data_IF_747136831870
#
_entry.id   IF_747136831870
#
_cell.length_a   1.000
_cell.length_b   1.000
_cell.length_c   1.000
_cell.angle_alpha   90.00
_cell.angle_beta   90.00
_cell.angle_gamma   90.00
#
_symmetry.space_group_name_H-M   'P 1'
#
loop_
_entity.id
_entity.type
_entity.pdbx_description
1 polymer ?
#
# COMPACT_ATOMS: atom_id res chain seq x y z
N UNK A 1 3.65 23.43 -12.32
CA UNK A 1 3.49 23.04 -11.06
C UNK A 1 3.55 21.40 -10.79
N UNK A 2 2.30 20.94 -11.86
CA UNK A 2 1.96 19.05 -11.89
C UNK A 2 3.18 18.35 -11.45
N UNK A 3 4.53 18.09 -12.76
CA UNK A 3 5.50 17.91 -12.59
C UNK A 3 6.49 17.64 -11.01
N UNK A 4 6.08 19.03 -11.03
CA UNK A 4 6.86 19.29 -9.47
C UNK A 4 6.17 18.79 -8.55
N UNK A 5 5.36 18.54 -8.18
CA UNK A 5 4.48 17.99 -7.10
C UNK A 5 4.47 16.37 -7.01
N UNK A 6 4.35 15.98 -8.22
CA UNK A 6 5.13 14.52 -8.44
C UNK A 6 6.28 14.54 -8.31
N UNK A 7 7.63 15.04 -8.18
CA UNK A 7 8.59 14.37 -7.83
C UNK A 7 8.56 14.84 -6.24
N UNK A 8 7.64 15.77 -5.58
CA UNK A 8 7.93 16.34 -4.32
C UNK A 8 7.14 15.04 -3.46
N UNK A 9 6.08 14.72 -3.83
CA UNK A 9 5.10 13.50 -3.68
C UNK A 9 5.75 11.94 -3.67
N UNK A 10 6.61 11.70 -4.50
CA UNK A 10 7.61 10.53 -4.79
C UNK A 10 8.73 10.66 -3.41
N UNK A 11 9.22 11.83 -3.04
CA UNK A 11 10.34 11.83 -2.20
C UNK A 11 9.45 11.54 -0.93
N UNK A 12 8.23 11.10 -0.62
CA UNK A 12 7.87 11.06 0.93
C UNK A 12 8.62 9.77 1.03
N UNK A 13 9.13 9.68 2.45
CA UNK A 13 9.51 8.47 3.43
C UNK A 13 8.73 7.44 3.10
N UNK A 14 9.33 5.98 3.08
CA UNK A 14 8.39 4.92 2.56
C UNK A 14 8.73 4.16 3.92
N UNK A 15 7.91 2.73 4.42
CA UNK A 15 8.41 1.78 5.22
C UNK A 15 8.18 0.34 4.82
N UNK A 16 9.13 -0.27 5.45
CA UNK A 16 8.71 -1.59 4.92
C UNK A 16 7.56 -2.13 5.68
N UNK A 17 6.89 -3.39 5.54
CA UNK A 17 5.57 -4.06 6.02
C UNK A 17 6.63 -4.65 6.97
N UNK A 18 5.46 -4.54 8.25
CA UNK A 18 6.45 -4.66 9.63
C UNK A 18 5.66 -6.44 9.81
N UNK A 19 4.50 -6.67 10.02
CA UNK A 19 4.13 -8.12 10.31
C UNK A 19 4.02 -8.98 9.06
N UNK A 20 3.81 -10.23 9.57
CA UNK A 20 3.75 -11.24 8.39
C UNK A 20 2.19 -11.09 8.01
N UNK A 21 1.44 -10.44 8.70
CA UNK A 21 0.15 -11.11 8.52
C UNK A 21 -1.18 -9.83 9.02
N UNK A 22 -1.41 -9.18 8.43
CA UNK A 22 -2.54 -7.69 8.49
C UNK A 22 -3.64 -8.11 8.46
N UNK A 23 -4.42 -9.57 8.53
CA UNK A 23 -5.88 -10.04 8.52
C UNK A 23 -5.95 -10.36 9.70
N UNK A 24 -4.71 -10.33 10.47
CA UNK A 24 -5.21 -10.96 12.17
C UNK A 24 -5.94 -9.60 13.10
N UNK A 25 -6.93 -10.29 13.56
CA UNK A 25 -7.81 -9.45 14.37
C UNK A 25 -7.14 -9.18 15.90
N UNK A 26 -6.32 -10.28 16.48
CA UNK A 26 -5.22 -9.89 17.43
C UNK A 26 -3.59 -9.81 16.79
N UNK A 27 -2.68 -9.64 17.62
CA UNK A 27 -1.33 -8.96 16.89
C UNK A 27 -0.54 -9.32 18.20
N UNK A 28 0.23 -10.72 18.56
CA UNK A 28 1.55 -10.47 19.21
C UNK A 28 2.33 -9.96 18.94
N UNK A 29 3.33 -8.99 19.43
CA UNK A 29 4.55 -8.25 19.49
C UNK A 29 5.23 -8.79 19.62
N UNK A 30 5.42 -9.78 20.70
CA UNK A 30 6.60 -10.34 21.43
C UNK A 30 6.67 -11.56 21.04
N UNK A 31 5.72 -12.43 19.87
CA UNK A 31 6.04 -13.50 18.99
C UNK A 31 6.46 -12.75 17.68
N UNK A 32 8.00 -13.64 17.51
CA UNK A 32 8.95 -13.77 16.03
C UNK A 32 8.05 -14.05 14.94
N UNK A 33 7.08 -14.89 15.27
CA UNK A 33 6.42 -15.14 13.86
C UNK A 33 5.40 -14.24 13.09
N UNK A 34 5.21 -13.41 14.49
CA UNK A 34 4.04 -12.34 14.09
C UNK A 34 4.78 -10.80 13.13
N UNK A 35 6.07 -10.89 13.03
CA UNK A 35 7.00 -9.94 12.35
C UNK A 35 7.44 -10.88 11.01
N UNK A 36 7.18 -9.65 10.05
CA UNK A 36 7.71 -9.95 8.40
C UNK A 36 9.37 -10.54 8.52
N UNK A 37 9.89 -11.06 7.78
CA UNK A 37 10.87 -10.73 6.87
C UNK A 37 11.73 -9.53 6.38
N UNK A 38 11.95 -9.11 7.20
CA UNK A 38 12.70 -7.38 6.65
C UNK A 38 13.92 -7.42 5.93
N UNK A 39 14.60 -8.96 6.03
CA UNK A 39 15.62 -8.72 4.31
C UNK A 39 15.37 -9.01 3.60
N UNK A 40 13.85 -9.17 3.48
CA UNK A 40 13.73 -10.13 1.97
C UNK A 40 12.77 -8.58 1.61
N UNK A 41 12.65 -8.27 0.50
CA UNK A 41 11.72 -7.12 -0.44
C UNK A 41 10.67 -7.88 -0.43
N UNK A 42 9.43 -6.94 -0.66
CA UNK A 42 8.04 -7.85 -0.62
C UNK A 42 7.71 -8.54 -1.62
N UNK A 43 8.28 -8.06 -2.92
CA UNK A 43 8.53 -9.26 -4.15
C UNK A 43 8.91 -10.68 -3.98
N UNK A 44 9.55 -10.90 -2.84
CA UNK A 44 9.90 -12.44 -1.88
C UNK A 44 10.16 -12.83 -1.11
N UNK A 45 8.64 -11.81 -0.45
CA UNK A 45 7.78 -12.51 0.79
C UNK A 45 7.25 -13.72 0.56
N UNK A 46 6.34 -13.56 -0.32
CA UNK A 46 5.46 -14.58 -1.57
C UNK A 46 6.69 -15.58 -2.28
N UNK A 47 6.77 -16.77 -1.93
CA UNK A 47 7.67 -17.73 -2.77
C UNK A 47 6.93 -18.27 -3.93
N UNK A 48 6.06 -18.05 -3.89
CA UNK A 48 4.76 -18.88 -4.89
C UNK A 48 4.62 -17.97 -5.92
N UNK A 49 4.36 -16.89 -5.75
CA UNK A 49 4.56 -15.82 -6.26
C UNK A 49 6.19 -14.96 -7.27
N UNK A 50 7.01 -15.50 -6.43
CA UNK A 50 8.48 -15.60 -6.65
C UNK A 50 8.76 -16.23 -7.65
N UNK A 51 8.74 -17.38 -7.53
CA UNK A 51 8.51 -18.42 -8.72
C UNK A 51 7.96 -18.09 -10.29
N UNK A 52 6.42 -17.64 -10.05
CA UNK A 52 6.00 -17.27 -11.17
C UNK A 52 6.54 -15.73 -11.77
N UNK A 53 7.49 -15.44 -11.65
CA UNK A 53 8.52 -14.00 -12.43
C UNK A 53 8.96 -14.98 -13.61
N UNK A 54 8.65 -14.15 -14.90
CA UNK A 54 8.80 -14.86 -15.82
C UNK A 54 10.48 -14.69 -15.94
N UNK A 55 11.11 -16.13 -16.37
CA UNK A 55 12.46 -15.89 -16.88
C UNK A 55 12.64 -14.93 -17.90
N UNK A 56 12.21 -14.91 -18.37
CA UNK A 56 12.46 -14.66 -19.12
C UNK A 56 12.92 -12.31 -19.39
N UNK A 57 12.40 -12.25 -18.09
CA UNK A 57 12.96 -10.91 -17.45
C UNK A 57 14.36 -10.94 -16.98
N UNK A 58 14.86 -12.26 -16.77
CA UNK A 58 15.74 -12.44 -15.96
C UNK A 58 17.15 -12.69 -17.15
N UNK A 59 16.49 -13.49 -17.90
CA UNK A 59 17.74 -14.54 -19.38
C UNK A 59 17.76 -13.30 -20.23
N UNK A 60 16.73 -12.36 -20.57
CA UNK A 60 16.87 -11.66 -21.65
C UNK A 60 17.64 -10.92 -21.85
N UNK A 61 18.98 -11.09 -22.66
CA UNK A 61 19.86 -10.16 -22.41
C UNK A 61 20.27 -8.69 -23.65
N UNK A 62 18.82 -8.01 -23.31
CA UNK A 62 19.08 -6.67 -24.04
C UNK A 62 20.18 -5.71 -23.79
N UNK A 63 20.97 -4.86 -24.63
CA UNK A 63 21.79 -4.22 -24.72
C UNK A 63 21.44 -3.03 -24.01
N UNK A 64 19.98 -2.52 -24.23
CA UNK A 64 19.04 -1.29 -23.44
C UNK A 64 18.51 -1.46 -21.86
N UNK A 65 18.09 -2.60 -22.16
CA UNK A 65 17.25 -2.86 -20.71
C UNK A 65 17.91 -3.93 -19.86
N UNK A 66 18.77 -3.46 -18.63
CA UNK A 66 18.91 -4.21 -17.68
C UNK A 66 18.02 -5.05 -17.14
N UNK A 67 18.35 -6.26 -16.88
CA UNK A 67 17.69 -7.62 -16.11
C UNK A 67 17.27 -6.92 -14.89
N UNK A 68 15.39 -7.54 -14.76
CA UNK A 68 14.69 -6.61 -13.65
C UNK A 68 13.86 -8.04 -13.20
N UNK A 69 13.45 -8.11 -11.91
CA UNK A 69 12.14 -8.74 -11.46
C UNK A 69 11.17 -8.05 -11.35
N UNK A 70 10.88 -7.17 -11.48
CA UNK A 70 9.83 -6.18 -11.39
C UNK A 70 9.51 -4.77 -12.13
N UNK A 71 8.76 -4.33 -12.77
CA UNK A 71 8.82 -3.11 -13.70
C UNK A 71 8.12 -2.00 -13.03
N UNK A 72 7.42 -2.22 -11.93
CA UNK A 72 6.49 -1.31 -10.72
C UNK A 72 7.92 -0.99 -9.83
N UNK A 73 7.84 0.25 -9.69
CA UNK A 73 9.12 0.82 -8.57
C UNK A 73 7.58 0.79 -6.97
N UNK A 74 8.63 0.77 -6.07
CA UNK A 74 7.59 0.28 -4.39
C UNK A 74 7.30 1.50 -4.06
N UNK A 75 7.47 2.56 -4.82
CA UNK A 75 6.61 4.03 -4.36
C UNK A 75 6.71 4.70 -5.36
N UNK A 76 5.82 5.16 -5.90
CA UNK A 76 5.15 5.68 -6.78
C UNK A 76 4.34 7.09 -6.82
N UNK A 77 3.78 8.40 -7.51
CA UNK A 77 3.12 9.29 -6.96
C UNK A 77 1.38 8.61 -6.46
N UNK A 78 1.17 7.71 -7.58
CA UNK A 78 0.00 6.94 -7.67
C UNK A 78 0.21 6.00 -6.52
N UNK A 79 0.68 5.46 -5.63
CA UNK A 79 0.86 4.93 -4.40
C UNK A 79 0.42 6.09 -3.37
N UNK A 80 1.44 6.71 -3.38
CA UNK A 80 1.33 7.54 -1.87
C UNK A 80 -0.16 8.41 -2.42
N UNK A 81 -0.71 9.32 -3.15
CA UNK A 81 -1.86 9.83 -3.25
C UNK A 81 -2.99 8.45 -3.31
N UNK A 82 -2.58 7.14 -2.84
CA UNK A 82 -3.40 6.28 -2.99
C UNK A 82 -3.35 5.91 -1.58
N UNK A 83 -2.55 5.84 -1.07
CA UNK A 83 -2.60 6.42 0.56
C UNK A 83 -3.10 7.35 1.43
N UNK A 84 -2.86 8.51 1.19
CA UNK A 84 -3.18 9.69 1.70
C UNK A 84 -4.42 10.38 1.03
N UNK A 85 -5.32 10.09 0.30
CA UNK A 85 -6.86 9.97 -0.54
C UNK A 85 -7.45 11.34 0.42
N UNK A 86 -7.77 11.09 1.52
CA UNK A 86 -8.27 11.18 2.57
C UNK A 86 -7.92 12.84 2.96
N UNK A 87 -6.60 12.57 2.80
CA UNK A 87 -6.11 14.56 2.92
C UNK A 87 -5.57 15.37 2.27
N UNK A 88 -5.75 16.66 2.43
CA UNK A 88 -5.90 17.72 1.41
C UNK A 88 -4.16 17.62 1.77
N UNK A 89 -3.44 18.49 0.79
CA UNK A 89 -3.79 18.55 -0.69
C UNK A 89 -4.05 17.37 -1.76
N UNK A 90 -3.77 15.93 -1.48
CA UNK A 90 -3.49 14.99 -2.04
C UNK A 90 -4.83 14.45 -2.57
N UNK A 91 -6.00 14.73 -1.64
CA UNK A 91 -6.96 14.19 -2.50
C UNK A 91 -7.48 15.24 -3.83
N UNK A 92 -6.82 16.73 -3.84
CA UNK A 92 -6.95 17.84 -4.65
C UNK A 92 -5.71 16.90 -5.77
N UNK A 93 -4.82 16.21 -5.40
CA UNK A 93 -3.81 16.00 -6.26
C UNK A 93 -3.73 14.94 -6.96
N UNK A 94 -5.06 14.21 -6.57
CA UNK A 94 -5.15 12.64 -7.11
C UNK A 94 -5.96 12.85 -8.72
N UNK A 95 -6.72 14.17 -8.53
CA UNK A 95 -7.72 14.11 -9.73
C UNK A 95 -7.05 14.33 -11.34
N UNK A 96 -6.11 15.17 -11.64
CA UNK A 96 -5.56 15.56 -12.42
C UNK A 96 -5.02 14.17 -12.83
N UNK A 97 -4.58 12.99 -11.80
CA UNK A 97 -3.41 12.00 -12.26
C UNK A 97 -5.03 10.40 -12.62
N UNK A 98 -6.14 10.81 -12.35
CA UNK A 98 -7.10 10.02 -12.59
C UNK A 98 -8.07 10.46 -13.45
N UNK A 99 -7.50 11.20 -14.92
CA UNK A 99 -8.40 11.54 -15.61
C UNK A 99 -9.38 13.24 -15.28
N UNK A 100 -9.25 13.65 -14.12
CA UNK A 100 -9.99 14.65 -13.51
C UNK A 100 -11.30 13.83 -12.43
N UNK A 101 -11.51 13.26 -12.25
CA UNK A 101 -12.57 12.32 -11.22
C UNK A 101 -11.61 11.54 -10.28
N UNK A 102 -12.33 11.04 -9.28
CA UNK A 102 -11.48 9.63 -8.86
C UNK A 102 -11.50 8.46 -9.01
N UNK A 103 -10.60 7.53 -8.62
CA UNK A 103 -10.51 6.33 -9.46
C UNK A 103 -12.15 5.41 -9.18
N UNK A 104 -11.89 4.44 -9.72
CA UNK A 104 -12.55 3.14 -9.48
C UNK A 104 -13.04 2.89 -8.04
N UNK A 105 -14.03 3.06 -7.25
CA UNK A 105 -13.89 3.15 -5.84
C UNK A 105 -13.50 1.25 -5.34
N UNK A 106 -13.47 0.20 -6.16
CA UNK A 106 -13.21 -0.89 -6.40
C UNK A 106 -11.32 -1.07 -6.45
N UNK A 107 -10.86 0.02 -6.48
CA UNK A 107 -9.25 0.42 -6.27
C UNK A 107 -8.97 1.35 -5.60
N UNK A 108 -9.77 1.88 -4.96
CA UNK A 108 -9.60 2.91 -3.64
C UNK A 108 -9.40 2.19 -2.68
N UNK A 109 -8.63 2.57 -1.97
CA UNK A 109 -8.53 1.35 -0.57
C UNK A 109 -9.35 1.74 0.10
N UNK A 110 -10.34 1.09 0.89
CA UNK A 110 -10.44 0.64 2.32
C UNK A 110 -9.88 0.20 3.38
N UNK A 111 -8.93 -0.57 3.42
CA UNK A 111 -8.45 -1.71 4.11
C UNK A 111 -7.24 -2.00 3.53
N UNK A 112 -6.02 -2.04 4.82
CA UNK A 112 -4.53 -1.83 4.32
C UNK A 112 -4.60 -3.51 4.60
N UNK A 113 -5.21 -4.30 4.74
CA UNK A 113 -5.45 -5.90 5.18
C UNK A 113 -4.83 -6.44 3.45
N UNK A 114 -6.15 -5.45 2.51
CA UNK A 114 -6.43 -5.86 1.31
C UNK A 114 -5.07 -5.42 0.63
N UNK A 115 -4.81 -4.16 0.82
CA UNK A 115 -3.40 -3.68 0.55
C UNK A 115 -2.68 -4.64 0.21
N UNK A 116 -1.77 -5.55 1.80
CA UNK A 116 -1.38 -6.32 2.18
C UNK A 116 -1.29 -7.43 1.27
N UNK A 117 -2.57 -7.99 1.25
CA UNK A 117 -3.17 -8.97 0.16
C UNK A 117 -2.26 -9.04 -1.60
N UNK A 118 -2.86 -7.79 -1.50
CA UNK A 118 -2.44 -7.29 -3.16
C UNK A 118 -0.75 -7.13 -3.10
N UNK A 119 -0.14 -6.57 -2.50
CA UNK A 119 1.44 -6.46 -2.75
C UNK A 119 1.74 -7.69 -2.25
N UNK A 120 1.05 -9.10 -2.09
CA UNK A 120 1.61 -10.30 -1.58
C UNK A 120 1.31 -11.52 -3.14
N UNK A 121 0.36 -11.16 -3.51
CA UNK A 121 0.07 -11.70 -4.69
C UNK A 121 -0.33 -11.19 -6.30
N UNK A 122 -0.27 -10.11 -6.36
CA UNK A 122 -0.31 -9.14 -7.99
C UNK A 122 1.86 -8.96 -7.80
N UNK A 123 1.61 -9.87 -9.22
CA UNK A 123 2.94 -9.62 -10.04
C UNK A 123 3.67 -7.94 -10.24
N UNK A 124 3.23 -7.29 -10.01
CA UNK A 124 3.32 -5.81 -10.63
C UNK A 124 3.23 -5.12 -9.43
N UNK A 125 2.18 -5.55 -8.19
CA UNK A 125 2.05 -4.69 -7.49
C UNK A 125 3.41 -5.06 -6.40
N UNK A 126 4.35 -4.21 -5.70
CA UNK A 126 5.54 -3.97 -4.89
C UNK A 126 5.82 -2.85 -3.63
N UNK A 127 4.35 -2.34 -3.70
CA UNK A 127 4.36 -0.87 -2.96
C UNK A 127 5.05 -1.47 -1.58
N UNK A 128 5.47 -0.38 -0.86
CA UNK A 128 5.59 -0.09 0.56
C UNK A 128 4.68 1.26 0.95
N UNK A 129 4.77 0.74 2.22
CA UNK A 129 3.20 1.64 3.29
C UNK A 129 4.56 3.23 3.29
N UNK A 130 3.60 4.25 2.91
CA UNK A 130 4.09 5.13 3.52
C UNK A 130 4.40 5.97 4.88
N UNK A 131 5.09 6.49 5.21
CA UNK A 131 5.36 6.97 6.84
C UNK A 131 4.44 6.98 7.55
N UNK A 132 3.09 7.79 7.04
CA UNK A 132 1.76 8.57 7.43
C UNK A 132 1.25 8.01 8.35
N UNK A 133 1.30 6.47 7.70
CA UNK A 133 0.76 5.28 8.32
C UNK A 133 0.94 5.24 9.77
N UNK A 134 2.06 5.71 10.80
CA UNK A 134 2.80 5.15 11.47
C UNK A 134 2.10 6.17 12.77
N UNK A 135 1.62 7.52 12.08
CA UNK A 135 1.85 8.84 13.01
C UNK A 135 0.71 9.88 13.24
N UNK A 136 -0.40 9.34 11.72
CA UNK A 136 -1.17 10.47 10.97
C UNK A 136 -2.23 9.63 10.93
N UNK A 137 -3.23 9.37 12.00
CA UNK A 137 -4.41 8.82 11.71
C UNK A 137 -5.22 9.57 10.88
N UNK A 138 -5.43 10.86 10.29
CA UNK A 138 -6.47 10.98 9.80
C UNK A 138 -6.57 10.81 8.25
N UNK A 139 -5.52 10.03 7.95
CA UNK A 139 -5.29 9.45 6.64
C UNK A 139 -6.72 8.25 6.50
N UNK A 140 -6.84 8.13 7.80
CA UNK A 140 -7.60 7.08 7.66
C UNK A 140 -9.54 7.29 8.10
N UNK A 141 -9.55 8.80 7.80
CA UNK A 141 -10.78 9.31 8.17
C UNK A 141 -11.00 10.08 6.85
N UNK A 142 -12.51 10.46 6.34
CA UNK A 142 -12.77 11.27 5.34
C UNK A 142 -13.40 12.29 5.77
N UNK A 143 -12.23 13.31 6.36
CA UNK A 143 -13.26 14.29 7.55
C UNK A 143 -13.87 15.25 6.60
N UNK A 144 -13.26 15.40 5.26
CA UNK A 144 -13.60 16.30 3.95
C UNK A 144 -14.89 15.65 3.19
N UNK A 145 -15.56 14.66 3.47
CA UNK A 145 -16.81 14.03 3.33
C UNK A 145 -16.70 13.36 2.02
N UNK A 146 -15.75 13.49 1.26
CA UNK A 146 -15.41 13.44 -0.34
C UNK A 146 -16.69 12.25 -1.08
N UNK A 147 -17.20 12.22 -2.20
CA UNK A 147 -17.52 10.48 -2.45
C UNK A 147 -16.35 10.22 -3.17
N UNK A 148 -16.23 8.68 -2.50
CA UNK A 148 -15.37 8.18 -3.20
C UNK A 148 -15.78 6.59 -4.21
N UNK A 149 -17.49 7.20 -4.06
CA UNK A 149 -18.23 6.31 -5.03
C UNK A 149 -18.34 4.81 -3.72
N UNK A 150 -19.03 4.26 -4.90
CA UNK A 150 -19.67 2.33 -4.27
C UNK A 150 -19.04 1.68 -5.24
N UNK A 151 -18.66 0.89 -4.11
CA UNK A 151 -18.31 -0.84 -4.84
C UNK A 151 -19.14 -1.43 -5.49
N UNK A 152 -19.35 -2.41 -6.09
CA UNK A 152 -20.14 -3.14 -6.06
C UNK A 152 -20.78 -4.30 -5.40
N UNK A 153 -20.05 -4.25 -4.08
CA UNK A 153 -20.67 -4.75 -3.24
C UNK A 153 -21.61 -3.57 -2.57
N UNK A 154 -21.91 -2.72 -2.77
CA UNK A 154 -23.00 -1.44 -2.46
C UNK A 154 -22.13 -0.64 -1.17
N UNK A 155 -20.53 -1.11 -1.12
CA UNK A 155 -20.31 0.10 0.11
C UNK A 155 -19.74 1.01 -0.38
N UNK A 156 -20.43 1.79 0.63
CA UNK A 156 -19.75 3.40 0.26
C UNK A 156 -18.48 3.24 0.69
N UNK A 157 -18.10 4.31 0.14
CA UNK A 157 -16.15 4.80 0.30
C UNK A 157 -16.16 5.44 1.19
N UNK A 158 -16.44 5.46 2.55
CA UNK A 158 -16.21 6.70 3.69
C UNK A 158 -15.28 7.08 4.93
N UNK A 159 -14.11 5.71 4.46
CA UNK A 159 -13.04 5.98 5.21
C UNK A 159 -12.23 4.59 5.00
N UNK A 160 -10.42 4.87 5.30
CA UNK A 160 -9.90 3.84 5.30
C UNK A 160 -9.59 2.93 6.54
N UNK A 161 -9.88 1.67 6.77
CA UNK A 161 -9.91 1.24 7.68
C UNK A 161 -8.49 0.63 7.76
N UNK A 162 -8.29 0.73 9.08
CA UNK A 162 -7.42 0.28 9.80
C UNK A 162 -8.25 -1.27 10.61
N UNK A 163 -7.58 -2.20 10.03
CA UNK A 163 -8.30 -3.58 10.90
C UNK A 163 -6.54 -3.91 11.63
N UNK A 164 -6.34 -3.32 12.72
CA UNK A 164 -5.09 -3.79 13.65
C UNK A 164 -5.88 -3.00 14.87
N UNK A 165 -6.83 -4.32 15.31
CA UNK A 165 -7.78 -3.84 16.50
C UNK A 165 -6.54 -4.23 17.41
N UNK A 166 -5.17 -3.33 17.74
CA UNK A 166 -4.94 -2.93 19.02
C UNK A 166 -4.92 -2.96 20.41
N UNK A 167 -5.95 -4.08 20.21
CA UNK A 167 -6.24 -4.46 21.69
C UNK A 167 -4.70 -5.04 22.03
N UNK A 168 -3.83 -4.23 22.21
CA UNK A 168 -2.21 -4.54 22.33
C UNK A 168 -2.09 -5.35 23.56
N UNK A 169 -1.84 -6.53 23.76
CA UNK A 169 -2.02 -7.58 25.01
C UNK A 169 -0.64 -7.38 25.53
N UNK A 170 -0.71 -6.11 26.55
CA UNK A 170 0.52 -6.12 27.83
C UNK A 170 0.50 -7.50 28.54
N UNK A 171 1.45 -7.95 28.55
CA UNK A 171 1.49 -9.10 29.34
C UNK A 171 1.65 -8.77 30.89
N UNK A 172 1.47 -7.62 31.46
CA UNK A 172 1.78 -6.58 32.57
C UNK A 172 0.04 -6.31 33.07
N UNK A 173 -0.81 -6.17 32.30
CA UNK A 173 -2.17 -5.40 32.51
C UNK A 173 -3.12 -7.03 32.55
N UNK A 174 -3.40 -7.48 33.55
CA UNK A 174 -4.43 -9.12 34.15
C UNK A 174 -4.47 -8.51 35.65
#
# INVERSE_FOLDING_TARGET
LIHWLDVVIMILPVFTWFFSDYNLQNLDLYNPASHGDLLKPIGALNTDRLNKIPRERLQYDDQVITKFHYGSHYATAGTMLYYLIGLEPFTTLSNPLQGGKFDRAERMSSDIAATWNGVLEDMIDVNKLVSELFYLLEIFTNENSNDFGTTNQEENLTHFSFLLGLTIQHPLVM
#
